data_IF_035747259244
#
_entry.id   IF_035747259244
#
_cell.length_a   1.000
_cell.length_b   1.000
_cell.length_c   1.000
_cell.angle_alpha   90.00
_cell.angle_beta   90.00
_cell.angle_gamma   90.00
#
_symmetry.space_group_name_H-M   'P 1'
#
loop_
_entity.id
_entity.type
_entity.pdbx_description
1 polymer ?
#
# COMPACT_ATOMS: atom_id res chain seq x y z
N UNK A 1 -15.49 -13.04 -22.92
CA UNK A 1 -15.23 -14.23 -22.14
C UNK A 1 -14.24 -13.35 -21.67
N UNK A 2 -14.26 -12.70 -20.37
CA UNK A 2 -13.33 -12.34 -19.91
C UNK A 2 -12.32 -13.34 -19.25
N UNK A 3 -11.12 -13.96 -19.32
CA UNK A 3 -10.47 -15.18 -18.64
C UNK A 3 -10.08 -14.88 -17.48
N UNK A 4 -11.05 -15.80 -16.94
CA UNK A 4 -10.74 -15.58 -14.71
C UNK A 4 -9.49 -16.22 -14.62
N UNK A 5 -8.46 -15.75 -15.30
CA UNK A 5 -7.37 -15.00 -14.06
C UNK A 5 -7.58 -14.51 -13.46
N UNK A 6 -7.63 -14.53 -12.01
CA UNK A 6 -7.52 -14.40 -10.91
C UNK A 6 -5.90 -13.37 -10.40
N UNK A 7 -6.11 -11.81 -10.83
CA UNK A 7 -5.38 -10.88 -10.44
C UNK A 7 -4.68 -10.60 -9.49
N UNK A 8 -3.38 -11.61 -9.24
CA UNK A 8 -2.86 -11.81 -8.04
C UNK A 8 -2.27 -10.07 -7.29
N UNK A 9 -3.34 -9.81 -6.24
CA UNK A 9 -3.28 -8.88 -5.67
C UNK A 9 -1.34 -8.40 -5.06
N UNK A 10 -1.56 -7.43 -5.25
CA UNK A 10 0.54 -6.94 -5.27
C UNK A 10 0.76 -6.43 -4.02
N UNK A 11 -0.29 -5.56 -3.87
CA UNK A 11 -0.03 -4.86 -2.41
C UNK A 11 -1.41 -5.81 -1.56
N UNK A 12 -1.08 -5.72 -0.12
CA UNK A 12 -1.77 -6.06 0.59
C UNK A 12 -0.99 -5.37 1.82
N UNK A 13 -1.90 -4.55 2.23
CA UNK A 13 -1.78 -3.96 3.32
C UNK A 13 -2.99 -3.70 4.79
N UNK A 14 -2.58 -3.92 5.68
CA UNK A 14 -3.49 -4.02 7.10
C UNK A 14 -2.99 -3.24 7.83
N UNK A 15 -3.98 -2.15 7.99
CA UNK A 15 -3.93 -1.14 9.26
C UNK A 15 -4.89 -1.33 10.56
N UNK A 16 -4.82 -0.78 11.88
CA UNK A 16 -5.65 -0.85 13.06
C UNK A 16 -6.98 -0.66 12.50
N UNK A 17 -7.61 0.54 11.65
CA UNK A 17 -8.15 0.68 11.09
C UNK A 17 -8.98 0.76 9.68
N UNK A 18 -8.36 -0.37 9.06
CA UNK A 18 -9.06 -0.91 7.51
C UNK A 18 -7.53 -1.52 7.08
N UNK A 19 -8.40 -1.83 5.90
CA UNK A 19 -6.91 -2.40 5.04
C UNK A 19 -7.09 -1.75 3.44
N UNK A 20 -6.35 -2.21 2.55
CA UNK A 20 -6.28 -1.70 1.26
C UNK A 20 -5.73 -3.26 0.40
N UNK A 21 -5.82 -3.31 -0.50
CA UNK A 21 -5.45 -4.58 -1.24
C UNK A 21 -5.73 -4.11 -2.96
N UNK A 22 -4.80 -4.56 -3.69
CA UNK A 22 -4.80 -4.51 -5.18
C UNK A 22 -3.14 -4.45 -5.99
N UNK A 23 -3.49 -3.79 -7.22
CA UNK A 23 -2.10 -3.95 -8.00
C UNK A 23 -2.19 -2.48 -8.45
N UNK A 24 -1.11 -2.58 -9.71
CA UNK A 24 -0.84 -0.86 -9.79
C UNK A 24 -1.85 -0.63 -11.10
N UNK A 25 -2.81 -1.70 -11.24
CA UNK A 25 -4.09 -0.75 -11.86
C UNK A 25 -5.88 -0.73 -11.53
N UNK A 26 -6.07 -1.33 -10.05
CA UNK A 26 -6.83 -1.60 -9.22
C UNK A 26 -6.35 -1.49 -8.12
N UNK A 27 -6.64 -0.41 -6.95
CA UNK A 27 -6.66 -0.61 -5.57
C UNK A 27 -8.30 -1.07 -4.88
N UNK A 28 -8.41 -1.78 -4.12
CA UNK A 28 -9.56 -1.20 -2.95
C UNK A 28 -9.11 -1.33 -1.32
N UNK A 29 -10.20 -0.59 -0.73
CA UNK A 29 -10.10 -0.28 0.74
C UNK A 29 -11.11 0.14 1.31
N UNK A 30 -11.48 -0.64 2.48
CA UNK A 30 -12.01 -0.47 3.67
C UNK A 30 -11.91 0.08 4.70
N UNK A 31 -12.45 0.59 5.85
CA UNK A 31 -11.86 1.42 6.51
C UNK A 31 -13.23 1.98 6.89
N UNK A 32 -12.74 1.65 8.39
CA UNK A 32 -14.05 2.72 9.47
C UNK A 32 -13.39 4.10 10.65
N UNK A 33 -14.49 4.73 10.48
CA UNK A 33 -13.74 5.85 11.18
C UNK A 33 -14.36 5.79 12.95
N UNK A 34 -12.79 5.99 13.66
CA UNK A 34 -13.28 5.76 15.36
C UNK A 34 -14.31 6.49 16.15
N UNK A 35 -14.22 7.52 15.04
CA UNK A 35 -15.16 8.72 15.84
C UNK A 35 -16.91 8.55 15.47
N UNK A 36 -16.89 7.75 14.78
CA UNK A 36 -18.23 7.17 14.36
C UNK A 36 -18.81 6.00 14.95
N UNK A 37 -17.54 5.24 16.13
CA UNK A 37 -17.88 3.95 16.37
C UNK A 37 -18.63 4.54 17.90
N UNK A 38 -19.18 3.45 18.22
CA UNK A 38 -19.62 3.55 19.75
C UNK A 38 -18.70 3.42 20.78
N UNK A 39 -18.77 4.49 21.99
CA UNK A 39 -17.61 4.71 22.92
C UNK A 39 -18.07 2.81 23.36
N UNK A 40 -16.83 2.32 23.42
CA UNK A 40 -16.43 0.99 24.25
C UNK A 40 -15.73 1.35 25.59
N UNK A 41 -17.08 0.61 26.51
CA UNK A 41 -16.12 0.54 27.84
C UNK A 41 -15.21 -0.81 27.90
N UNK A 42 -14.06 -1.07 28.90
CA UNK A 42 -13.38 -1.96 28.78
C UNK A 42 -14.25 -2.89 29.93
N UNK A 43 -14.34 -4.34 29.22
CA UNK A 43 -15.24 -5.04 29.67
C UNK A 43 -13.99 -6.35 30.93
N UNK A 44 -13.65 -6.34 32.06
CA UNK A 44 -12.82 -6.88 32.78
C UNK A 44 -13.12 -8.01 32.91
N UNK A 45 -14.32 -8.84 33.02
CA UNK A 45 -15.01 -10.19 33.33
C UNK A 45 -15.04 -10.54 31.99
N UNK A 46 -15.05 -11.85 32.49
CA UNK A 46 -15.11 -13.61 31.33
C UNK A 46 -16.34 -12.58 30.45
N UNK A 47 -15.94 -12.70 28.96
CA UNK A 47 -17.28 -12.62 27.77
C UNK A 47 -17.87 -14.29 28.12
N UNK A 48 -19.31 -14.08 28.52
CA UNK A 48 -19.90 -15.57 28.67
C UNK A 48 -21.22 -14.33 28.80
N UNK A 49 -22.13 -15.06 27.69
CA UNK A 49 -23.88 -15.19 27.61
C UNK A 49 -24.25 -15.78 28.77
N UNK A 50 -25.80 -15.46 29.27
CA UNK A 50 -26.38 -15.51 30.55
C UNK A 50 -26.49 -16.91 30.99
N UNK A 51 -26.03 -17.99 30.06
CA UNK A 51 -26.66 -19.50 30.11
C UNK A 51 -24.95 -20.41 29.88
N UNK A 52 -23.83 -19.39 30.27
CA UNK A 52 -22.86 -19.72 30.46
C UNK A 52 -22.02 -20.01 29.00
N UNK A 53 -22.34 -19.86 27.98
CA UNK A 53 -21.80 -19.83 26.83
C UNK A 53 -20.75 -19.18 26.37
N UNK A 54 -19.57 -19.08 26.06
CA UNK A 54 -18.73 -18.12 25.49
C UNK A 54 -19.63 -16.63 24.79
N UNK A 55 -19.72 -15.82 24.58
CA UNK A 55 -19.83 -14.65 24.09
C UNK A 55 -18.49 -13.96 23.45
N UNK A 56 -19.45 -13.75 22.07
CA UNK A 56 -18.35 -12.87 20.84
C UNK A 56 -18.45 -11.71 20.96
N UNK A 57 -17.49 -10.82 20.73
CA UNK A 57 -17.77 -9.62 20.36
C UNK A 57 -18.79 -9.44 18.98
N UNK A 58 -19.71 -8.51 19.32
CA UNK A 58 -20.63 -8.01 18.78
C UNK A 58 -20.94 -6.74 18.02
N UNK A 59 -19.15 -6.51 18.03
CA UNK A 59 -19.25 -4.87 17.69
C UNK A 59 -19.73 -4.42 16.31
N UNK A 60 -20.27 -3.71 16.02
CA UNK A 60 -20.82 -3.37 14.72
C UNK A 60 -19.90 -2.18 14.62
N UNK A 61 -19.35 -2.54 13.29
CA UNK A 61 -18.46 -1.15 12.43
C UNK A 61 -19.33 -0.69 11.53
N UNK A 62 -19.01 0.43 11.25
CA UNK A 62 -19.57 0.85 10.16
C UNK A 62 -18.10 1.15 9.01
N UNK A 63 -18.31 0.45 7.90
CA UNK A 63 -17.44 0.13 7.06
C UNK A 63 -17.72 0.90 5.90
N UNK A 64 -16.47 1.55 5.66
CA UNK A 64 -17.00 2.20 4.21
C UNK A 64 -15.62 1.59 3.13
N UNK A 65 -16.55 1.54 2.00
CA UNK A 65 -15.31 0.63 0.74
C UNK A 65 -15.33 1.63 -0.07
N UNK A 66 -14.27 1.48 -0.60
CA UNK A 66 -13.85 2.86 -1.73
C UNK A 66 -12.63 1.75 -2.57
N UNK A 67 -12.68 2.33 -3.82
CA UNK A 67 -12.17 1.80 -4.91
C UNK A 67 -11.32 2.81 -5.71
N UNK A 68 -10.41 2.40 -6.61
CA UNK A 68 -9.56 3.11 -7.51
C UNK A 68 -8.96 2.11 -8.76
N UNK A 69 -9.95 2.87 -9.96
CA UNK A 69 -9.03 2.22 -10.67
C UNK A 69 -8.28 2.76 -12.05
N UNK A 70 -7.67 2.70 -12.64
CA UNK A 70 -6.49 3.64 -13.75
C UNK A 70 -7.27 3.48 -14.61
N UNK A 71 -7.46 4.98 -15.31
CA UNK A 71 -7.83 5.67 -16.29
C UNK A 71 -7.81 4.73 -17.55
N UNK A 72 -8.52 4.87 -18.30
CA UNK A 72 -8.90 3.54 -19.14
C UNK A 72 -7.01 4.11 -20.36
N UNK A 73 -6.97 5.46 -20.72
CA UNK A 73 -5.81 6.28 -21.61
C UNK A 73 -4.68 5.96 -21.04
N UNK A 74 -4.74 5.94 -19.44
CA UNK A 74 -3.16 5.13 -19.14
C UNK A 74 -2.43 4.40 -18.22
N UNK A 75 -3.79 3.45 -18.78
CA UNK A 75 -3.57 2.05 -18.39
C UNK A 75 -3.26 0.99 -19.51
N UNK A 76 -3.16 1.70 -21.01
CA UNK A 76 -2.61 1.07 -22.03
C UNK A 76 -1.24 0.66 -22.28
N UNK A 77 -0.12 0.97 -21.28
CA UNK A 77 1.19 1.49 -21.62
C UNK A 77 1.71 1.95 -20.18
N UNK A 78 1.09 1.34 -18.81
CA UNK A 78 1.48 1.70 -17.78
C UNK A 78 2.89 2.22 -17.76
N UNK A 79 4.01 1.47 -17.99
CA UNK A 79 5.37 1.58 -18.35
C UNK A 79 5.62 3.19 -18.32
N UNK A 80 5.13 3.40 -20.27
CA UNK A 80 5.18 4.51 -20.71
C UNK A 80 4.43 5.86 -20.04
N UNK A 81 3.52 5.42 -19.19
CA UNK A 81 2.53 6.26 -18.85
C UNK A 81 3.64 7.08 -17.36
N UNK A 82 3.98 6.00 -16.78
CA UNK A 82 4.75 5.98 -15.35
C UNK A 82 5.95 6.98 -15.61
N UNK A 83 6.83 6.75 -16.93
CA UNK A 83 8.10 7.26 -17.51
C UNK A 83 7.86 8.54 -18.08
N UNK A 84 6.96 8.93 -18.41
CA UNK A 84 6.25 10.11 -19.11
C UNK A 84 6.15 11.28 -17.99
N UNK A 85 5.15 10.39 -16.59
CA UNK A 85 4.91 11.69 -15.89
C UNK A 85 5.98 12.05 -14.79
N UNK A 86 7.04 11.08 -14.43
CA UNK A 86 8.16 11.44 -14.19
C UNK A 86 8.95 12.51 -14.84
N UNK A 87 9.31 12.82 -16.16
CA UNK A 87 9.80 13.07 -16.92
C UNK A 87 9.03 14.32 -16.84
N UNK A 88 7.86 14.83 -16.62
CA UNK A 88 7.08 16.12 -16.72
C UNK A 88 7.24 16.46 -15.19
N UNK A 89 7.38 15.62 -13.90
CA UNK A 89 7.40 15.93 -12.74
C UNK A 89 8.58 16.75 -12.93
N UNK A 90 9.94 16.04 -13.26
CA UNK A 90 11.71 16.61 -13.47
C UNK A 90 11.37 17.97 -13.89
N UNK A 91 10.66 18.06 -15.16
CA UNK A 91 10.55 19.30 -16.18
C UNK A 91 10.07 20.27 -15.18
N UNK A 92 8.48 20.49 -14.68
CA UNK A 92 8.21 21.02 -13.69
C UNK A 92 9.29 21.53 -12.35
N UNK A 93 9.72 20.46 -12.03
CA UNK A 93 10.60 21.29 -10.90
C UNK A 93 12.17 21.60 -11.33
N UNK A 94 12.97 21.78 -12.48
CA UNK A 94 13.63 22.74 -13.02
C UNK A 94 13.41 23.80 -13.38
N UNK A 95 11.78 24.02 -14.38
CA UNK A 95 11.51 25.12 -15.34
C UNK A 95 10.86 25.77 -14.07
N UNK A 96 10.24 25.63 -13.32
CA UNK A 96 9.01 25.95 -12.22
C UNK A 96 8.82 26.02 -10.85
N UNK A 97 10.62 25.38 -10.61
CA UNK A 97 10.72 25.52 -9.45
C UNK A 97 9.78 24.62 -8.32
N UNK A 98 8.82 23.73 -8.84
CA UNK A 98 7.96 22.75 -8.35
C UNK A 98 8.50 21.78 -7.53
N UNK A 99 8.16 21.90 -6.54
CA UNK A 99 9.03 20.45 -5.08
C UNK A 99 8.11 18.96 -6.03
N UNK A 100 9.87 18.28 -5.60
CA UNK A 100 9.46 16.53 -6.43
C UNK A 100 8.71 16.41 -5.42
N UNK A 101 8.18 15.23 -6.50
CA UNK A 101 6.72 14.52 -5.56
C UNK A 101 7.48 13.20 -4.95
N UNK A 102 8.50 12.84 -5.96
CA UNK A 102 9.37 11.56 -5.51
C UNK A 102 11.08 12.38 -4.58
N UNK A 103 10.73 12.89 -3.29
CA UNK A 103 12.18 13.34 -3.03
C UNK A 103 13.54 12.51 -2.76
N UNK A 104 14.55 13.01 -3.70
CA UNK A 104 15.47 12.31 -3.10
C UNK A 104 16.10 11.42 -1.63
N UNK A 105 15.36 12.05 -0.67
CA UNK A 105 16.02 10.99 0.95
C UNK A 105 14.74 10.27 0.76
N UNK A 106 13.57 9.57 0.02
CA UNK A 106 12.59 8.85 0.05
C UNK A 106 13.27 7.68 -0.87
N UNK A 107 13.94 8.63 -2.25
CA UNK A 107 14.79 7.21 -2.94
C UNK A 107 16.23 6.71 -1.96
N UNK A 108 16.79 7.51 -1.43
CA UNK A 108 17.75 6.81 -0.48
C UNK A 108 17.50 6.48 0.02
N UNK A 109 16.09 5.77 1.33
CA UNK A 109 15.98 5.52 1.83
C UNK A 109 15.34 4.02 0.87
N UNK A 110 14.66 3.93 0.17
CA UNK A 110 14.07 2.48 -0.69
C UNK A 110 15.24 1.99 -1.35
N UNK A 111 16.40 2.68 -1.47
CA UNK A 111 17.88 1.87 -1.54
C UNK A 111 18.57 1.33 -0.59
N UNK A 112 18.64 1.84 0.88
CA UNK A 112 19.02 1.77 2.01
C UNK A 112 18.51 0.22 2.58
N UNK A 113 17.09 0.66 2.35
CA UNK A 113 16.30 -1.07 2.49
C UNK A 113 16.93 -2.08 1.43
N UNK A 114 17.07 -1.83 0.00
CA UNK A 114 17.44 -2.80 -0.15
C UNK A 114 18.84 -3.29 -0.28
N UNK A 115 19.67 -2.49 0.38
CA UNK A 115 21.39 -2.80 0.31
C UNK A 115 21.30 -3.71 1.78
N UNK A 116 20.16 -3.40 2.56
CA UNK A 116 19.68 -3.85 4.19
C UNK A 116 19.72 -5.95 3.83
N UNK A 117 18.60 -5.35 2.72
CA UNK A 117 18.30 -6.67 2.53
C UNK A 117 19.34 -7.67 2.15
N UNK A 118 19.90 -7.23 0.80
CA UNK A 118 20.89 -7.49 0.14
C UNK A 118 22.27 -8.14 1.16
N UNK A 119 22.55 -7.49 2.73
CA UNK A 119 23.81 -7.69 2.91
C UNK A 119 22.82 -8.97 3.67
N UNK A 120 22.12 -9.25 4.50
CA UNK A 120 21.49 -10.15 5.00
C UNK A 120 20.99 -11.37 4.31
N UNK A 121 20.89 -11.12 2.92
CA UNK A 121 20.92 -12.73 2.00
C UNK A 121 22.11 -12.94 1.44
N UNK A 122 23.31 -13.49 2.02
CA UNK A 122 24.63 -13.77 1.13
C UNK A 122 24.04 -14.47 0.03
N UNK A 123 23.12 -15.29 -0.28
CA UNK A 123 22.83 -15.51 -1.39
C UNK A 123 22.61 -15.06 -3.05
N UNK A 124 22.46 -13.72 -2.68
CA UNK A 124 22.55 -12.39 -3.49
C UNK A 124 23.31 -11.41 -3.41
N UNK A 125 24.34 -12.18 -2.68
CA UNK A 125 25.92 -10.83 -2.94
C UNK A 125 25.98 -10.22 -3.97
N UNK A 126 26.04 -8.99 -3.77
CA UNK A 126 26.27 -7.99 -5.16
C UNK A 126 27.53 -7.83 -5.19
N UNK A 127 27.79 -8.33 -6.32
CA UNK A 127 29.64 -8.18 -6.90
C UNK A 127 29.27 -6.68 -6.94
N UNK A 128 30.44 -5.80 -6.80
CA UNK A 128 29.96 -4.52 -7.19
C UNK A 128 30.61 -4.19 -8.40
N UNK A 129 30.40 -3.98 -9.37
CA UNK A 129 31.01 -3.74 -11.32
C UNK A 129 32.11 -3.25 -10.71
N UNK A 130 33.35 -3.35 -10.47
CA UNK A 130 34.91 -2.64 -10.98
C UNK A 130 34.96 -1.60 -11.90
N UNK A 131 34.47 -0.53 -11.68
CA UNK A 131 35.11 0.74 -12.11
C UNK A 131 36.59 0.34 -12.92
N UNK A 132 36.41 -0.51 -13.84
CA UNK A 132 37.52 -0.20 -14.81
C UNK A 132 38.08 1.24 -15.24
N UNK A 133 39.20 1.77 -15.03
CA UNK A 133 39.74 2.55 -15.35
C UNK A 133 40.20 2.70 -16.77
#
# INVERSE_FOLDING_TARGET
MRSGVQEIATYHIQGTKGGLMGNTSHLSWRFFKPEESASHELITAPLANADGTPAYCQEQLRWYEESWDIPEDMGRNLFLTMTLSYYDMLYETLTNGTPLVVTLPEVRQQIAVMEACFRQNERFSYTPISSGH
#
